data_IF_296454439978
#
_entry.id   IF_296454439978
#
_cell.length_a   1.000
_cell.length_b   1.000
_cell.length_c   1.000
_cell.angle_alpha   90.00
_cell.angle_beta   90.00
_cell.angle_gamma   90.00
#
_symmetry.space_group_name_H-M   'P 1'
#
loop_
_entity.id
_entity.type
_entity.pdbx_description
1 polymer ?
#
# COMPACT_ATOMS: atom_id res chain seq x y z
N UNK A 1 -42.20 -27.77 -41.16
CA UNK A 1 -41.59 -27.18 -40.47
C UNK A 1 -41.54 -27.08 -39.24
N UNK A 2 -42.25 -27.83 -38.23
CA UNK A 2 -42.06 -27.98 -36.99
C UNK A 2 -40.74 -28.34 -36.41
N UNK A 3 -39.99 -29.54 -37.00
CA UNK A 3 -38.90 -30.33 -37.35
C UNK A 3 -37.82 -29.18 -37.45
N UNK A 4 -37.66 -28.42 -38.10
CA UNK A 4 -36.85 -27.68 -38.88
C UNK A 4 -36.67 -26.40 -37.60
N UNK A 5 -37.60 -25.72 -36.55
CA UNK A 5 -37.39 -24.78 -35.58
C UNK A 5 -36.86 -25.55 -34.48
N UNK A 6 -37.24 -26.96 -34.27
CA UNK A 6 -36.61 -27.76 -32.97
C UNK A 6 -34.94 -28.05 -33.29
N UNK A 7 -34.86 -28.41 -34.47
CA UNK A 7 -33.27 -28.38 -34.58
C UNK A 7 -32.46 -27.32 -34.50
N UNK A 8 -32.95 -26.17 -35.04
CA UNK A 8 -32.06 -24.77 -34.85
C UNK A 8 -32.50 -24.07 -33.49
N UNK A 9 -33.63 -24.72 -33.02
CA UNK A 9 -33.46 -24.40 -31.39
C UNK A 9 -32.20 -24.90 -30.54
N UNK A 10 -32.13 -26.45 -30.92
CA UNK A 10 -31.57 -27.13 -30.21
C UNK A 10 -29.74 -26.64 -30.48
N UNK A 11 -29.20 -26.23 -31.77
CA UNK A 11 -28.41 -25.86 -32.48
C UNK A 11 -27.49 -25.06 -31.76
N UNK A 12 -28.88 -24.02 -31.67
CA UNK A 12 -28.06 -22.57 -30.59
C UNK A 12 -27.95 -23.25 -29.21
N UNK A 13 -28.66 -23.94 -28.80
CA UNK A 13 -28.64 -24.35 -27.10
C UNK A 13 -27.14 -25.53 -27.17
N UNK A 14 -26.73 -25.29 -27.91
CA UNK A 14 -25.30 -26.40 -27.88
C UNK A 14 -24.38 -25.43 -28.33
N UNK A 15 -24.46 -24.56 -28.80
CA UNK A 15 -23.59 -23.34 -29.19
C UNK A 15 -23.34 -22.78 -27.58
N UNK A 16 -24.74 -22.02 -27.54
CA UNK A 16 -24.58 -21.19 -25.90
C UNK A 16 -24.10 -21.82 -25.14
N UNK A 17 -24.05 -23.73 -24.89
CA UNK A 17 -23.13 -24.39 -23.53
C UNK A 17 -21.71 -24.48 -23.77
N UNK A 18 -21.44 -24.77 -25.29
CA UNK A 18 -19.56 -24.28 -25.98
C UNK A 18 -19.35 -23.12 -25.31
N UNK A 19 -20.03 -22.43 -25.80
CA UNK A 19 -19.41 -20.79 -25.32
C UNK A 19 -20.06 -20.54 -24.04
N UNK A 20 -20.18 -20.72 -22.87
CA UNK A 20 -20.06 -21.08 -21.59
C UNK A 20 -19.00 -21.68 -21.42
N UNK A 21 -19.04 -23.11 -21.42
CA UNK A 21 -17.47 -23.54 -21.05
C UNK A 21 -16.64 -22.67 -22.06
N UNK A 22 -15.94 -22.06 -23.11
CA UNK A 22 -14.94 -21.72 -23.26
C UNK A 22 -14.88 -20.27 -22.61
N UNK A 23 -15.77 -19.75 -22.11
CA UNK A 23 -15.61 -18.57 -21.21
C UNK A 23 -15.08 -19.11 -19.75
N UNK A 24 -15.64 -19.91 -19.18
CA UNK A 24 -15.14 -20.66 -17.66
C UNK A 24 -13.87 -21.26 -17.99
N UNK A 25 -13.66 -21.73 -18.90
CA UNK A 25 -12.03 -22.28 -19.28
C UNK A 25 -10.92 -20.83 -19.02
N UNK A 26 -11.72 -19.81 -20.33
CA UNK A 26 -11.02 -18.97 -20.28
C UNK A 26 -10.33 -17.77 -18.78
N UNK A 27 -11.62 -17.69 -18.08
CA UNK A 27 -11.55 -17.34 -16.99
C UNK A 27 -10.99 -18.13 -15.88
N UNK A 28 -10.76 -19.87 -15.66
CA UNK A 28 -9.68 -20.43 -14.87
C UNK A 28 -8.50 -20.07 -15.15
N UNK A 29 -8.16 -20.17 -16.32
CA UNK A 29 -6.86 -19.75 -17.00
C UNK A 29 -6.22 -18.18 -16.99
N UNK A 30 -7.28 -17.30 -16.74
CA UNK A 30 -6.77 -16.09 -16.12
C UNK A 30 -6.63 -16.24 -14.43
N UNK A 31 -7.69 -16.68 -13.87
CA UNK A 31 -7.31 -17.26 -12.60
C UNK A 31 -6.02 -17.85 -12.18
N UNK A 32 -5.48 -18.69 -12.94
CA UNK A 32 -4.34 -19.22 -12.84
C UNK A 32 -2.96 -18.66 -13.35
N UNK A 33 -3.20 -17.79 -14.44
CA UNK A 33 -2.04 -17.42 -14.31
C UNK A 33 -1.95 -15.69 -13.56
N UNK A 34 -3.11 -15.26 -12.81
CA UNK A 34 -3.59 -13.74 -12.03
C UNK A 34 -2.49 -15.08 -10.83
N UNK A 35 -2.90 -15.87 -10.23
CA UNK A 35 -2.59 -16.73 -9.12
C UNK A 35 -0.47 -16.83 -9.27
N UNK A 36 -0.15 -17.18 -10.75
CA UNK A 36 1.36 -17.57 -10.79
C UNK A 36 1.95 -15.82 -11.24
N UNK A 37 1.62 -15.02 -11.65
CA UNK A 37 2.24 -14.24 -12.34
C UNK A 37 2.25 -12.81 -11.60
N UNK A 38 1.14 -12.68 -10.67
CA UNK A 38 0.60 -11.25 -10.27
C UNK A 38 1.76 -11.11 -9.68
N UNK A 39 2.56 -11.04 -8.87
CA UNK A 39 3.67 -10.72 -8.14
C UNK A 39 4.67 -10.11 -8.70
N UNK A 40 5.02 -10.88 -10.34
CA UNK A 40 6.00 -10.29 -11.25
C UNK A 40 5.69 -8.93 -11.88
N UNK A 41 4.00 -9.06 -11.82
CA UNK A 41 3.28 -7.79 -12.40
C UNK A 41 3.16 -6.60 -11.37
N UNK A 42 3.11 -6.87 -10.40
CA UNK A 42 3.21 -5.98 -9.27
C UNK A 42 4.88 -5.61 -9.11
N UNK A 43 5.53 -5.98 -9.04
CA UNK A 43 7.03 -5.78 -8.44
C UNK A 43 8.09 -6.21 -9.76
N UNK A 44 8.04 -4.86 -10.53
CA UNK A 44 9.30 -4.65 -10.90
C UNK A 44 10.69 -4.89 -10.42
N UNK A 45 11.44 -5.09 -11.55
CA UNK A 45 12.98 -5.06 -10.91
C UNK A 45 13.51 -3.33 -10.67
N UNK A 46 13.72 -3.55 -9.53
CA UNK A 46 14.48 -1.85 -9.50
C UNK A 46 16.07 -1.84 -9.31
N UNK A 47 16.80 -0.94 -10.08
CA UNK A 47 17.83 -0.86 -9.85
C UNK A 47 18.28 -0.33 -8.35
N UNK A 48 19.31 -1.06 -7.83
CA UNK A 48 19.61 -0.46 -6.64
C UNK A 48 20.37 1.17 -6.64
N UNK A 49 19.75 1.82 -5.80
CA UNK A 49 20.07 3.47 -5.69
C UNK A 49 21.27 3.75 -4.87
N UNK A 50 21.38 3.13 -3.78
CA UNK A 50 22.11 3.12 -2.53
C UNK A 50 23.10 1.64 -2.38
N UNK A 51 24.04 1.77 -1.40
CA UNK A 51 24.47 0.44 -0.67
C UNK A 51 24.95 0.59 0.38
N UNK A 52 24.97 -0.70 0.90
CA UNK A 52 24.98 -0.60 2.54
C UNK A 52 25.95 0.18 2.99
N UNK A 53 25.82 1.19 4.44
CA UNK A 53 26.25 2.36 4.73
C UNK A 53 25.89 1.93 6.56
N UNK A 54 26.88 3.05 7.39
CA UNK A 54 26.33 3.27 8.61
C UNK A 54 24.96 3.49 8.84
N UNK A 55 24.32 4.14 7.93
CA UNK A 55 22.56 4.53 8.01
C UNK A 55 21.55 3.52 7.92
N UNK A 56 22.59 3.03 7.35
CA UNK A 56 21.57 1.43 7.61
C UNK A 56 21.76 0.08 8.09
N UNK A 57 20.76 -0.34 8.14
CA UNK A 57 20.79 -1.83 9.34
C UNK A 57 20.11 -3.27 8.27
N UNK A 58 20.45 -4.38 8.96
CA UNK A 58 19.22 -5.62 8.58
C UNK A 58 17.83 -5.99 9.17
N UNK A 59 16.93 -6.14 9.30
CA UNK A 59 16.00 -6.47 10.25
C UNK A 59 15.73 -8.38 9.43
N UNK A 60 15.39 -9.09 10.21
CA UNK A 60 15.18 -10.68 10.08
C UNK A 60 13.42 -10.70 9.93
N UNK A 61 13.04 -10.60 9.16
CA UNK A 61 11.84 -10.75 8.45
C UNK A 61 11.59 -12.35 8.74
N UNK A 62 10.28 -12.83 9.04
CA UNK A 62 9.79 -14.15 9.58
C UNK A 62 10.03 -14.61 8.28
N UNK A 63 9.90 -14.67 6.97
CA UNK A 63 10.26 -15.14 5.75
C UNK A 63 11.30 -15.55 5.53
N UNK A 64 12.76 -15.17 6.65
CA UNK A 64 13.97 -15.72 6.38
C UNK A 64 14.75 -14.65 5.46
N UNK A 65 14.13 -13.59 4.70
CA UNK A 65 14.54 -12.12 3.88
C UNK A 65 15.34 -11.67 5.35
N UNK A 66 16.65 -11.11 4.66
CA UNK A 66 17.02 -9.65 5.29
C UNK A 66 16.89 -8.64 4.59
N UNK A 67 16.20 -7.67 5.57
CA UNK A 67 15.47 -6.42 5.19
C UNK A 67 16.44 -5.56 5.37
N UNK A 68 16.38 -4.64 4.67
CA UNK A 68 17.20 -3.06 4.68
C UNK A 68 16.08 -2.38 5.19
N UNK A 69 17.10 -1.36 6.36
CA UNK A 69 15.74 -0.94 7.18
C UNK A 69 16.57 0.60 7.23
N UNK A 70 16.82 2.05 7.64
CA UNK A 70 17.19 2.93 7.99
C UNK A 70 16.32 3.59 9.14
N UNK A 71 16.92 3.97 9.91
CA UNK A 71 16.15 5.36 11.65
C UNK A 71 17.32 6.57 11.45
N UNK A 72 16.29 7.30 10.85
CA UNK A 72 16.34 9.09 11.65
C UNK A 72 15.67 9.23 12.83
N UNK A 73 16.86 9.69 14.06
CA UNK A 73 15.99 9.84 15.05
C UNK A 73 16.12 11.42 15.00
N UNK A 74 15.28 12.09 15.44
CA UNK A 74 14.45 13.26 15.29
C UNK A 74 14.73 13.58 17.21
N UNK A 75 15.63 14.30 17.40
CA UNK A 75 16.47 14.00 18.64
C UNK A 75 15.16 14.71 19.85
N UNK A 76 14.64 13.72 20.80
CA UNK A 76 13.76 14.74 21.82
C UNK A 76 11.94 14.21 21.10
N UNK A 77 12.61 13.81 19.92
CA UNK A 77 11.29 13.30 19.22
C UNK A 77 10.42 12.05 20.05
N UNK A 78 8.52 12.24 20.36
CA UNK A 78 7.83 11.37 20.88
C UNK A 78 7.48 10.75 19.91
N UNK A 79 7.30 10.96 18.22
CA UNK A 79 6.76 10.22 17.01
C UNK A 79 7.70 9.88 16.31
N UNK A 80 7.30 8.26 15.48
CA UNK A 80 7.93 7.49 14.48
C UNK A 80 6.86 7.71 13.57
N UNK A 81 7.72 8.18 12.33
CA UNK A 81 7.05 7.79 10.90
C UNK A 81 7.54 6.00 10.84
N UNK A 82 6.45 5.31 10.95
CA UNK A 82 6.77 4.05 10.21
C UNK A 82 6.82 3.91 8.40
N UNK A 83 7.42 4.54 7.65
CA UNK A 83 7.29 4.56 6.80
C UNK A 83 7.59 3.77 5.43
N UNK A 84 6.25 3.40 4.71
CA UNK A 84 6.37 2.38 3.47
C UNK A 84 6.52 2.56 1.96
N UNK A 85 7.63 2.40 1.54
CA UNK A 85 7.92 3.15 -0.05
C UNK A 85 6.66 3.07 -0.74
N UNK A 86 6.56 3.77 -2.39
CA UNK A 86 5.65 3.28 -2.78
C UNK A 86 6.86 1.77 -3.97
N UNK A 87 5.92 1.68 -5.33
CA UNK A 87 6.60 0.82 -6.22
C UNK A 87 7.49 1.43 -6.88
N UNK A 88 8.42 0.89 -7.23
CA UNK A 88 9.50 0.78 -7.88
C UNK A 88 10.72 2.13 -7.69
N UNK A 89 10.85 2.12 -6.09
CA UNK A 89 11.54 3.13 -4.95
C UNK A 89 12.40 2.27 -4.50
N UNK A 90 13.24 2.57 -3.80
CA UNK A 90 14.25 1.75 -2.45
C UNK A 90 14.82 3.17 -1.41
N UNK A 91 14.68 3.07 -0.72
CA UNK A 91 15.30 3.68 0.68
C UNK A 91 16.64 4.90 0.13
N UNK A 92 17.60 4.53 -1.24
CA UNK A 92 18.20 5.78 -1.44
C UNK A 92 17.34 6.84 -2.37
N UNK A 93 16.07 6.40 -2.83
CA UNK A 93 15.42 7.42 -3.84
C UNK A 93 14.80 8.18 -3.14
N UNK A 94 14.02 7.41 -1.74
CA UNK A 94 13.57 8.10 -0.67
C UNK A 94 14.17 9.17 0.37
N UNK A 95 14.85 8.84 0.22
CA UNK A 95 16.19 9.36 1.48
C UNK A 95 15.91 11.23 1.29
N UNK A 96 15.32 12.21 0.84
CA UNK A 96 15.26 13.27 1.04
C UNK A 96 13.85 13.44 1.56
N UNK A 97 12.67 12.76 1.33
CA UNK A 97 11.41 12.58 1.90
C UNK A 97 11.52 12.47 3.27
N UNK A 98 12.15 11.26 4.06
CA UNK A 98 12.73 11.13 5.03
C UNK A 98 13.32 12.29 6.19
N UNK A 99 14.31 12.66 5.32
CA UNK A 99 15.42 13.79 6.15
C UNK A 99 14.58 15.03 6.01
N UNK A 100 13.18 15.37 5.28
CA UNK A 100 12.33 16.48 5.34
C UNK A 100 11.21 16.23 6.76
N UNK A 101 10.90 15.11 6.71
CA UNK A 101 10.33 14.51 8.22
C UNK A 101 10.85 13.97 9.23
N UNK A 102 12.29 14.01 9.21
CA UNK A 102 13.31 14.24 10.67
C UNK A 102 13.56 15.76 11.15
N UNK A 103 13.88 16.76 9.71
CA UNK A 103 14.27 18.33 9.90
C UNK A 103 12.68 18.71 10.27
N UNK A 104 11.39 17.95 10.36
CA UNK A 104 10.13 18.68 11.22
C UNK A 104 9.88 17.89 12.52
N UNK A 105 10.92 17.45 13.03
CA UNK A 105 11.19 16.48 14.44
C UNK A 105 10.16 15.41 14.72
N UNK A 106 9.90 14.68 13.69
CA UNK A 106 9.79 13.15 13.58
C UNK A 106 10.59 12.24 13.13
N UNK A 107 10.94 11.30 14.43
CA UNK A 107 11.51 10.27 13.78
C UNK A 107 11.47 9.10 12.60
N UNK A 108 12.03 8.85 12.36
CA UNK A 108 11.45 7.87 11.05
C UNK A 108 12.37 6.55 10.42
N UNK A 109 11.33 5.63 10.59
CA UNK A 109 11.77 4.05 10.40
C UNK A 109 11.29 3.73 8.87
N UNK A 110 12.74 3.48 8.14
CA UNK A 110 12.00 3.33 6.79
C UNK A 110 12.08 2.32 6.44
N UNK A 111 12.27 0.86 5.41
CA UNK A 111 12.45 -0.42 4.60
C UNK A 111 12.42 -0.69 3.63
N UNK A 112 13.19 -1.46 2.98
CA UNK A 112 12.83 -2.16 1.89
C UNK A 112 12.18 -3.16 1.68
N UNK A 113 11.28 -3.35 0.90
CA UNK A 113 11.05 -4.61 0.68
C UNK A 113 11.96 -5.53 0.12
N UNK A 114 11.32 -7.09 0.37
CA UNK A 114 12.18 -8.23 -0.63
C UNK A 114 12.81 -7.87 -2.18
N UNK A 115 13.97 -7.97 -2.24
CA UNK A 115 14.11 -7.58 -3.87
C UNK A 115 14.56 -6.34 -4.24
N UNK A 116 14.47 -5.45 -2.78
CA UNK A 116 14.65 -3.72 -3.23
C UNK A 116 15.50 -3.74 -2.26
N UNK A 117 16.45 -2.50 -3.41
CA UNK A 117 17.90 -1.93 -2.94
C UNK A 117 18.45 -2.96 -2.69
N UNK A 118 19.19 -2.87 -0.82
CA UNK A 118 19.98 -4.18 -0.50
C UNK A 118 19.09 -5.36 0.28
N UNK A 119 18.31 -5.53 0.39
CA UNK A 119 17.01 -6.04 0.79
C UNK A 119 17.50 -7.59 -0.06
N UNK A 120 17.78 -8.98 0.74
CA UNK A 120 17.03 -10.14 -0.15
C UNK A 120 16.05 -10.84 -0.43
N UNK A 121 16.05 -12.03 -0.84
CA UNK A 121 14.79 -12.76 -1.70
C UNK A 121 14.19 -12.05 -2.76
N UNK A 122 12.96 -12.10 -2.91
CA UNK A 122 12.14 -11.83 -4.12
C UNK A 122 10.57 -11.14 -3.26
N UNK A 123 10.52 -10.37 -4.23
CA UNK A 123 9.22 -8.93 -3.78
C UNK A 123 7.98 -10.38 -4.42
N UNK A 124 7.08 -9.87 -3.35
CA UNK A 124 5.85 -11.03 -2.97
C UNK A 124 5.14 -10.04 -1.92
N UNK A 125 3.95 -10.30 -2.65
CA UNK A 125 2.64 -9.34 -0.81
C UNK A 125 3.03 -9.97 0.07
N UNK A 126 3.24 -11.63 0.46
CA UNK A 126 3.60 -11.95 1.60
C UNK A 126 4.91 -11.82 2.19
N UNK A 127 6.14 -11.53 1.18
CA UNK A 127 7.35 -10.76 1.93
C UNK A 127 6.90 -9.00 2.19
N UNK A 128 5.99 -8.58 1.65
CA UNK A 128 6.55 -7.34 1.64
C UNK A 128 5.28 -6.76 3.13
N UNK A 129 4.51 -7.75 3.70
CA UNK A 129 4.31 -7.62 5.07
C UNK A 129 5.20 -8.58 5.75
N UNK A 130 5.22 -9.18 5.37
CA UNK A 130 6.42 -9.98 6.50
C UNK A 130 8.01 -8.76 6.64
N UNK A 131 7.92 -8.16 6.09
CA UNK A 131 9.33 -7.25 6.20
C UNK A 131 8.42 -5.70 6.81
N UNK A 132 7.16 -5.27 6.77
CA UNK A 132 6.40 -4.10 7.29
C UNK A 132 6.04 -5.05 9.16
N UNK A 133 6.35 -5.91 9.14
CA UNK A 133 6.28 -7.11 10.34
C UNK A 133 7.53 -6.27 11.31
N UNK A 134 8.35 -6.87 10.53
CA UNK A 134 9.75 -6.53 11.06
C UNK A 134 9.84 -5.91 11.32
N UNK A 135 9.82 -4.22 10.75
CA UNK A 135 9.88 -3.04 10.98
C UNK A 135 9.31 -2.90 12.20
N UNK A 136 7.66 -2.86 12.38
CA UNK A 136 6.72 -2.64 13.22
C UNK A 136 7.79 -3.00 14.56
N UNK A 137 7.86 -4.22 14.43
CA UNK A 137 8.25 -4.92 15.45
C UNK A 137 9.74 -4.36 15.99
N UNK A 138 10.58 -4.41 15.43
CA UNK A 138 12.02 -3.36 15.84
C UNK A 138 11.42 -1.70 16.16
N UNK A 139 10.61 -1.17 15.79
CA UNK A 139 10.41 -0.28 15.88
C UNK A 139 9.49 -0.38 17.88
N UNK A 140 8.97 -1.34 18.08
CA UNK A 140 8.51 -1.54 19.21
C UNK A 140 9.41 -2.04 20.06
N UNK A 141 10.31 -2.98 19.62
CA UNK A 141 11.31 -3.50 20.49
C UNK A 141 12.21 -3.48 21.05
N UNK A 142 13.11 -2.88 19.73
CA UNK A 142 14.39 -2.19 19.90
C UNK A 142 14.38 -0.60 20.06
N UNK A 143 13.46 0.18 18.94
CA UNK A 143 13.67 1.74 19.12
C UNK A 143 12.49 1.97 20.90
N UNK A 144 11.87 0.98 21.32
CA UNK A 144 10.94 1.47 22.31
C UNK A 144 10.24 2.58 22.19
N UNK A 145 9.37 2.79 21.09
CA UNK A 145 7.84 3.66 20.62
C UNK A 145 6.95 2.68 21.11
N UNK A 146 6.16 3.16 21.99
CA UNK A 146 5.01 2.91 22.08
C UNK A 146 3.89 2.81 21.00
N UNK A 147 2.78 1.91 20.90
CA UNK A 147 2.11 2.00 19.48
C UNK A 147 1.32 3.55 19.33
N UNK A 148 0.85 3.77 20.67
CA UNK A 148 0.43 5.60 20.14
C UNK A 148 1.54 7.05 20.01
N UNK A 149 2.72 6.23 19.53
CA UNK A 149 3.75 7.26 19.34
C UNK A 149 4.01 7.02 17.44
N UNK A 150 3.43 5.68 16.81
CA UNK A 150 3.73 5.68 15.48
C UNK A 150 2.78 5.62 14.70
N UNK A 151 2.93 6.72 13.75
CA UNK A 151 1.96 6.82 12.85
C UNK A 151 2.65 6.12 11.79
N UNK A 152 1.63 4.85 10.72
CA UNK A 152 2.06 4.64 9.63
C UNK A 152 1.88 5.52 8.11
N UNK A 153 2.57 5.62 7.62
CA UNK A 153 2.72 6.29 6.06
C UNK A 153 3.15 5.55 4.74
N UNK A 154 1.76 5.20 4.29
CA UNK A 154 2.10 4.40 3.26
C UNK A 154 1.85 4.80 1.64
N UNK A 155 2.86 5.14 1.20
CA UNK A 155 2.79 5.71 -0.42
C UNK A 155 2.37 4.93 -1.33
N UNK A 156 1.64 4.98 -2.22
CA UNK A 156 1.30 4.28 -3.33
C UNK A 156 1.40 2.99 -3.05
N UNK A 157 1.67 1.80 -3.49
CA UNK A 157 2.16 0.38 -3.40
C UNK A 157 2.37 0.34 -1.65
N UNK A 158 3.11 1.18 -0.77
CA UNK A 158 2.89 0.79 0.73
C UNK A 158 2.01 1.41 1.36
N UNK A 159 0.80 2.40 0.93
CA UNK A 159 -0.28 1.83 1.17
C UNK A 159 -1.02 0.27 1.54
N UNK A 160 -0.69 -1.21 0.99
CA UNK A 160 -0.87 -2.15 1.14
C UNK A 160 -0.37 -2.54 3.01
N UNK A 161 1.28 -2.45 2.97
CA UNK A 161 2.51 -3.10 3.79
C UNK A 161 0.80 -1.93 5.52
N UNK A 162 0.99 -0.64 5.41
CA UNK A 162 0.40 -0.03 6.27
C UNK A 162 -0.96 -0.31 6.61
N UNK A 163 -1.95 -0.67 5.87
CA UNK A 163 -3.04 -0.74 5.92
C UNK A 163 -3.18 -2.17 6.61
N UNK A 164 -2.39 -3.16 6.13
CA UNK A 164 -1.87 -4.86 6.82
C UNK A 164 -1.30 -4.55 8.32
N UNK A 165 -0.55 -3.53 8.87
CA UNK A 165 -0.53 -3.37 9.78
C UNK A 165 -1.28 -2.94 11.06
N UNK A 166 -1.77 -1.54 10.07
CA UNK A 166 -3.03 -1.05 11.06
C UNK A 166 -4.22 -1.99 11.60
N UNK A 167 -4.45 -2.96 11.01
CA UNK A 167 -5.88 -3.74 10.59
C UNK A 167 -4.80 -4.59 12.01
N UNK A 168 -3.77 -5.32 12.51
CA UNK A 168 -3.20 -6.28 12.85
C UNK A 168 -2.86 -5.68 14.24
N UNK A 169 -2.08 -4.93 14.48
CA UNK A 169 -1.37 -3.97 15.56
C UNK A 169 -2.35 -2.59 15.83
N UNK A 170 -2.19 -2.46 17.11
CA UNK A 170 -2.45 -1.43 17.88
C UNK A 170 -1.45 0.21 17.09
N UNK A 171 -1.78 1.51 16.74
CA UNK A 171 -1.29 2.45 15.82
C UNK A 171 -1.87 3.51 16.36
N UNK A 172 -1.07 4.83 16.25
CA UNK A 172 -1.70 6.17 16.68
C UNK A 172 -2.34 6.44 15.48
N UNK A 173 -2.04 6.22 14.08
CA UNK A 173 -2.82 6.76 12.90
C UNK A 173 -2.41 6.49 11.78
N UNK A 174 -2.66 6.22 10.48
CA UNK A 174 -1.94 5.96 9.24
C UNK A 174 -2.58 7.45 8.37
N UNK A 175 -1.58 7.50 7.12
CA UNK A 175 -1.32 8.22 6.45
C UNK A 175 -1.30 7.18 4.71
N UNK A 176 -2.33 7.49 4.38
CA UNK A 176 -2.57 6.86 2.74
C UNK A 176 -2.27 7.77 1.14
N UNK A 177 -0.93 7.98 1.31
CA UNK A 177 -0.81 8.66 0.35
C UNK A 177 -0.79 8.14 -0.92
N UNK A 178 -1.94 8.71 -2.54
CA UNK A 178 -1.54 7.80 -3.49
C UNK A 178 -1.74 6.23 -3.74
N UNK A 179 -2.72 6.17 -2.14
CA UNK A 179 -2.88 4.77 -1.83
C UNK A 179 -4.61 3.78 -2.81
N UNK A 180 -4.00 3.08 -3.35
CA UNK A 180 -5.04 1.85 -3.89
C UNK A 180 -6.40 1.55 -3.19
N UNK A 181 -7.47 0.57 -3.57
CA UNK A 181 -8.24 -0.02 -3.05
C UNK A 181 -8.02 -1.34 -3.48
N UNK A 182 -7.40 -1.68 -4.00
CA UNK A 182 -6.36 -3.14 -4.25
C UNK A 182 -5.50 -3.21 -5.43
N UNK A 183 -4.59 -3.75 -5.40
CA UNK A 183 -3.67 -3.78 -7.16
C UNK A 183 -4.46 -4.13 -8.18
N UNK A 184 -5.09 -5.61 -7.94
CA UNK A 184 -5.85 -5.70 -9.21
C UNK A 184 -6.60 -5.21 -9.57
N UNK A 185 -7.84 -3.92 -8.71
CA UNK A 185 -8.45 -3.02 -9.22
C UNK A 185 -7.58 -2.10 -9.73
N UNK A 186 -6.07 -1.85 -9.43
CA UNK A 186 -6.30 -0.76 -10.32
C UNK A 186 -5.77 -1.04 -11.87
N UNK A 187 -5.45 -2.23 -12.16
CA UNK A 187 -5.53 -2.47 -13.61
C UNK A 187 -7.02 -3.00 -14.01
N UNK A 188 -7.69 -3.93 -13.35
CA UNK A 188 -9.34 -3.85 -13.95
C UNK A 188 -10.31 -3.12 -13.52
N UNK A 189 -10.14 -2.23 -12.98
CA UNK A 189 -11.46 -0.76 -12.17
C UNK A 189 -12.49 -1.95 -11.34
N UNK A 190 -12.29 -3.29 -11.26
CA UNK A 190 -13.47 -3.76 -10.55
C UNK A 190 -12.92 -4.79 -10.30
N UNK A 191 -13.78 -5.45 -9.19
CA UNK A 191 -13.29 -6.98 -9.04
C UNK A 191 -13.72 -7.83 -10.09
N UNK A 192 -12.62 -8.29 -10.07
CA UNK A 192 -13.26 -9.68 -11.19
C UNK A 192 -12.91 -11.07 -10.84
N UNK A 193 -11.48 -11.32 -9.88
CA UNK A 193 -11.29 -12.36 -9.36
C UNK A 193 -12.02 -12.93 -8.28
N UNK A 194 -11.75 -13.64 -7.52
CA UNK A 194 -12.81 -13.75 -6.08
C UNK A 194 -11.16 -13.30 -4.80
N UNK A 195 -10.63 -12.95 -4.93
CA UNK A 195 -9.40 -12.71 -4.33
C UNK A 195 -9.15 -11.72 -4.71
N UNK A 196 -8.08 -10.78 -4.12
CA UNK A 196 -7.52 -9.82 -5.02
C UNK A 196 -6.02 -9.25 -4.01
N UNK A 197 -4.83 -8.83 -4.09
CA UNK A 197 -3.63 -8.49 -3.66
C UNK A 197 -3.52 -6.97 -2.80
N UNK A 198 -3.64 -6.81 -1.82
CA UNK A 198 -3.29 -5.95 -1.01
C UNK A 198 -4.77 -5.45 -0.70
N UNK A 199 -5.64 -6.03 -0.92
CA UNK A 199 -6.95 -5.81 -0.71
C UNK A 199 -7.12 -4.60 0.73
N UNK A 200 -6.70 -3.36 0.35
CA UNK A 200 -6.82 -1.97 1.85
C UNK A 200 -7.90 -1.79 1.51
N UNK A 201 -8.88 -2.59 0.44
CA UNK A 201 -10.65 -1.80 0.97
C UNK A 201 -11.30 -2.15 2.00
N UNK A 202 -10.76 -3.82 1.72
CA UNK A 202 -11.11 -4.91 3.18
C UNK A 202 -10.48 -4.48 3.98
N UNK A 203 -9.57 -4.39 4.40
CA UNK A 203 -8.89 -3.64 5.36
C UNK A 203 -8.98 -2.65 6.31
N UNK A 204 -9.55 -1.53 5.48
CA UNK A 204 -9.81 -0.29 5.85
C UNK A 204 -11.62 -0.54 6.58
N UNK A 205 -12.48 -1.27 6.87
CA UNK A 205 -13.33 -1.27 6.81
C UNK A 205 -12.64 -1.30 8.56
N UNK A 206 -11.97 -2.39 8.56
CA UNK A 206 -11.84 -2.73 10.25
C UNK A 206 -10.56 -2.10 11.27
N UNK A 207 -10.29 -0.88 10.31
CA UNK A 207 -9.27 0.08 11.05
C UNK A 207 -9.83 1.14 11.52
N UNK A 208 -9.21 1.54 13.17
CA UNK A 208 -10.17 2.10 13.80
C UNK A 208 -9.46 3.22 14.56
N UNK A 209 -7.95 3.49 13.96
CA UNK A 209 -7.17 4.62 14.53
C UNK A 209 -7.40 6.00 13.31
N UNK A 210 -7.23 7.04 13.70
CA UNK A 210 -7.20 8.18 12.77
C UNK A 210 -6.47 7.81 11.02
N UNK A 211 -7.15 7.96 10.22
CA UNK A 211 -6.81 7.81 8.64
C UNK A 211 -6.92 9.25 8.02
N UNK A 212 -5.56 9.14 7.47
CA UNK A 212 -5.90 10.62 6.16
C UNK A 212 -4.83 9.89 4.88
N UNK A 213 -5.98 10.29 4.10
CA UNK A 213 -6.24 10.10 2.89
C UNK A 213 -6.01 11.01 1.94
N UNK A 214 -4.54 11.25 1.07
CA UNK A 214 -3.85 12.28 0.21
C UNK A 214 -4.21 11.69 -1.09
N UNK A 215 -4.42 12.40 -1.90
CA UNK A 215 -4.69 12.28 -3.77
C UNK A 215 -4.87 13.34 -4.57
N UNK A 216 -4.12 12.51 -5.88
CA UNK A 216 -4.16 13.50 -6.23
C UNK A 216 -5.41 13.22 -7.58
N UNK A 217 -6.27 14.34 -8.06
CA UNK A 217 -7.58 14.12 -8.49
C UNK A 217 -7.57 13.61 -10.26
N UNK A 218 -6.10 14.44 -10.80
CA UNK A 218 -5.44 13.38 -12.18
C UNK A 218 -4.85 12.23 -12.06
N UNK A 219 -4.67 11.65 -10.98
CA UNK A 219 -3.48 10.61 -11.04
C UNK A 219 -4.59 9.46 -11.95
N UNK A 220 -3.24 9.39 -12.75
CA UNK A 220 -3.69 7.88 -14.33
C UNK A 220 -2.64 6.62 -13.54
N UNK A 221 -1.72 6.66 -12.31
CA UNK A 221 -1.43 5.66 -11.89
C UNK A 221 -2.74 4.30 -11.35
N UNK A 222 -2.69 5.36 -10.10
CA UNK A 222 -3.81 4.60 -9.47
C UNK A 222 -5.26 5.93 -9.46
N UNK A 223 -6.00 5.44 -9.82
CA UNK A 223 -7.14 6.69 -10.24
C UNK A 223 -7.73 7.20 -9.13
N UNK A 224 -8.26 8.32 -8.67
CA UNK A 224 -8.61 8.60 -8.21
C UNK A 224 -9.56 8.15 -7.75
N UNK A 225 -10.63 7.35 -8.61
CA UNK A 225 -11.75 6.88 -7.75
C UNK A 225 -11.54 5.08 -6.06
N UNK A 226 -10.25 5.17 -6.44
CA UNK A 226 -9.59 4.29 -5.57
C UNK A 226 -9.60 4.96 -4.37
N UNK A 227 -9.35 6.59 -4.15
CA UNK A 227 -9.31 7.32 -2.97
C UNK A 227 -10.67 7.21 -2.36
N UNK A 228 -11.53 7.65 -3.61
CA UNK A 228 -13.18 7.67 -3.28
C UNK A 228 -13.64 6.39 -2.20
N UNK A 229 -13.26 5.36 -3.01
CA UNK A 229 -13.71 4.12 -2.51
C UNK A 229 -12.92 3.81 -0.92
N UNK A 230 -11.56 4.32 -0.82
CA UNK A 230 -11.22 3.80 0.37
C UNK A 230 -11.70 4.94 1.40
N UNK A 231 -11.93 6.18 0.69
CA UNK A 231 -12.95 7.00 2.11
C UNK A 231 -14.32 6.85 2.66
N UNK A 232 -14.59 6.30 1.37
CA UNK A 232 -16.07 5.35 1.75
C UNK A 232 -16.18 4.35 2.47
N UNK A 233 -15.42 3.62 3.15
CA UNK A 233 -15.61 2.41 3.84
C UNK A 233 -15.34 3.00 5.38
N UNK A 234 -14.51 4.02 5.36
CA UNK A 234 -13.89 4.46 7.00
C UNK A 234 -15.07 4.73 7.73
N UNK A 235 -15.39 4.29 8.64
CA UNK A 235 -16.13 4.87 10.08
C UNK A 235 -15.79 5.43 10.90
N UNK A 236 -14.45 5.56 11.34
CA UNK A 236 -13.61 6.20 12.41
C UNK A 236 -13.18 7.39 11.99
N UNK A 237 -12.53 7.83 12.63
CA UNK A 237 -11.92 9.37 12.59
C UNK A 237 -11.01 9.33 11.08
N UNK A 238 -11.74 10.55 10.16
CA UNK A 238 -11.03 10.13 8.77
C UNK A 238 -10.83 12.19 8.53
N UNK A 239 -9.09 12.14 7.87
CA UNK A 239 -9.53 13.63 7.31
C UNK A 239 -8.78 13.08 5.27
N UNK A 240 -9.15 13.91 4.97
CA UNK A 240 -8.66 14.04 3.23
C UNK A 240 -7.60 15.32 3.06
N UNK A 241 -7.03 14.90 2.09
CA UNK A 241 -6.32 16.09 0.90
C UNK A 241 -6.60 15.54 -0.41
N UNK A 242 -7.83 16.01 -1.15
CA UNK A 242 -7.84 15.88 -2.45
C UNK A 242 -6.91 17.07 -3.21
N UNK A 243 -5.73 16.66 -4.08
CA UNK A 243 -5.24 17.64 -4.45
C UNK A 243 -5.41 18.22 -6.07
N UNK A 244 -6.57 19.33 -6.18
CA UNK A 244 -6.82 19.15 -7.43
C UNK A 244 -5.46 19.44 -8.71
N UNK A 245 -5.56 18.56 -9.90
CA UNK A 245 -4.72 19.04 -10.94
C UNK A 245 -3.71 17.99 -10.47
N UNK A 246 -3.49 17.22 -9.59
CA UNK A 246 -2.26 16.25 -9.22
C UNK A 246 -2.37 14.89 -10.02
N UNK A 247 -1.21 15.06 -10.12
CA UNK A 247 -1.28 13.21 -10.79
C UNK A 247 -0.24 12.78 -9.47
N UNK A 248 0.20 11.23 -10.03
CA UNK A 248 0.81 10.42 -8.95
C UNK A 248 2.06 10.75 -8.33
N UNK A 249 2.84 11.50 -9.21
CA UNK A 249 4.23 11.77 -8.70
C UNK A 249 4.59 13.06 -8.22
N UNK A 250 3.49 14.11 -8.90
CA UNK A 250 4.03 15.55 -8.98
C UNK A 250 3.11 15.68 -7.54
N UNK A 251 2.16 15.51 -6.62
CA UNK A 251 1.37 15.56 -6.17
C UNK A 251 1.79 16.26 -4.65
N UNK A 252 2.75 16.18 -4.34
CA UNK A 252 3.41 16.72 -3.32
C UNK A 252 4.03 18.44 -3.79
N UNK A 253 4.55 18.55 -5.36
CA UNK A 253 4.98 19.37 -5.99
C UNK A 253 3.83 20.41 -6.03
N UNK A 254 2.45 19.98 -6.32
CA UNK A 254 1.28 20.61 -6.60
C UNK A 254 0.66 21.22 -5.71
N UNK A 255 0.65 20.20 -4.74
CA UNK A 255 0.19 20.93 -3.30
C UNK A 255 0.98 21.81 -2.32
N UNK A 256 1.81 21.34 -2.71
CA UNK A 256 2.99 22.49 -2.11
C UNK A 256 2.69 22.59 -0.49
N UNK A 257 2.77 23.56 0.38
CA UNK A 257 2.91 23.62 1.38
C UNK A 257 1.70 23.48 2.09
N UNK A 258 0.57 23.08 1.57
CA UNK A 258 -0.78 22.59 2.18
C UNK A 258 -0.82 21.03 2.28
N UNK A 259 0.42 20.73 1.68
CA UNK A 259 0.43 18.98 1.70
C UNK A 259 1.37 19.03 3.15
N UNK A 260 2.01 19.35 3.58
CA UNK A 260 2.98 19.83 5.14
C UNK A 260 1.82 20.27 5.77
N UNK A 261 1.20 21.27 5.62
CA UNK A 261 0.33 21.63 6.60
C UNK A 261 -0.89 20.83 7.17
N UNK A 262 -0.89 19.84 6.06
CA UNK A 262 -2.00 18.42 6.43
C UNK A 262 -1.29 17.40 7.15
N UNK A 263 0.05 17.08 6.89
CA UNK A 263 0.74 15.91 6.88
C UNK A 263 1.41 16.06 8.62
N UNK A 264 1.91 17.27 8.57
CA UNK A 264 2.32 17.92 9.88
C UNK A 264 1.88 17.43 11.04
N UNK A 265 0.51 18.17 11.03
CA UNK A 265 -0.51 18.76 12.09
C UNK A 265 -0.70 17.38 12.48
N UNK A 266 -1.28 16.56 11.33
CA UNK A 266 -1.84 15.17 11.31
C UNK A 266 -1.26 14.09 12.37
N UNK A 267 0.58 14.11 12.23
CA UNK A 267 1.20 13.81 12.94
C UNK A 267 1.37 13.65 13.97
N UNK A 268 1.25 15.26 14.16
CA UNK A 268 1.60 15.50 15.67
C UNK A 268 0.55 15.41 16.87
N UNK A 269 -0.69 15.20 16.47
CA UNK A 269 -2.06 15.42 17.02
C UNK A 269 -1.82 14.75 18.26
N UNK A 270 -1.88 14.60 19.36
CA UNK A 270 -2.54 14.38 20.40
C UNK A 270 -3.71 13.84 20.39
N UNK A 271 -3.64 12.60 20.97
CA UNK A 271 -4.86 11.48 21.50
C UNK A 271 -5.45 12.50 22.59
N UNK A 272 -6.57 13.02 22.26
CA UNK A 272 -7.95 13.49 23.08
C UNK A 272 -8.29 12.02 23.53
N UNK A 273 -7.54 11.54 24.57
CA UNK A 273 -8.08 10.66 25.63
C UNK A 273 -9.02 11.49 26.50
N UNK A 274 -10.56 11.39 25.17
CA UNK A 274 -11.93 11.47 26.46
C UNK A 274 -11.78 10.77 27.41
N UNK A 275 -12.00 11.27 28.62
CA UNK A 275 -11.94 10.51 30.07
C UNK A 275 -13.58 10.53 30.24
#
# INVERSE_FOLDING_TARGET
>A
MPLLVSRHKQMIANLSILLLFALGFAYLGGMIYAATFADKMIFPEVPKSYVDGPETFKLKARSGANITATYLEAPGSRRLLLYSHGNAADLGMIRSDLETFQAAGISVLAYDYPGYGTSSDTASEAGVYAAADAAYTHATTTLNFAAEQITLYGRSLGSGPSCWLAERYPVDRIIIDGGFSSTFRVMTRVKVLPWDKFDNLARLRSIQCPVLIIHGTLDETVPFTHAKQNWAVLTGVKQKLWVEGAGHNNLREIAGQTYWDTVLPFIQAQHSIDT
#
